data_IF_032900155754
#
_entry.id   IF_032900155754
#
_cell.length_a   1.000
_cell.length_b   1.000
_cell.length_c   1.000
_cell.angle_alpha   90.00
_cell.angle_beta   90.00
_cell.angle_gamma   90.00
#
_symmetry.space_group_name_H-M   'P 1'
#
loop_
_entity.id
_entity.type
_entity.pdbx_description
1 polymer ?
#
# COMPACT_ATOMS: atom_id res chain seq x y z
N UNK A 1 1.25 56.22 -1.80
CA UNK A 1 1.11 55.80 -0.31
C UNK A 1 0.38 54.48 -0.30
N UNK A 2 -0.51 54.25 -0.56
CA UNK A 2 -1.08 53.08 -0.26
C UNK A 2 -1.17 52.24 -1.64
N UNK A 3 -0.35 52.38 -2.28
CA UNK A 3 0.10 51.47 -3.00
C UNK A 3 0.81 50.44 -2.41
N UNK A 4 1.11 50.13 -0.94
CA UNK A 4 1.68 48.86 -0.30
C UNK A 4 0.26 47.82 -0.16
N UNK A 5 -1.01 48.04 -0.34
CA UNK A 5 -1.77 47.32 -0.62
C UNK A 5 -2.02 46.44 -1.37
N UNK A 6 -1.48 46.68 -2.81
CA UNK A 6 -1.57 46.33 -3.89
C UNK A 6 -0.60 44.99 -3.81
N UNK A 7 0.36 44.57 -3.23
CA UNK A 7 1.28 43.56 -3.12
C UNK A 7 0.66 42.69 -2.20
N UNK A 8 0.23 42.95 -1.23
CA UNK A 8 -0.64 42.04 -0.11
C UNK A 8 -1.36 41.16 -0.98
N UNK A 9 -2.22 41.33 -2.24
CA UNK A 9 -3.28 40.85 -3.11
C UNK A 9 -2.13 39.49 -3.69
N UNK A 10 -1.08 39.99 -4.51
CA UNK A 10 -0.50 39.41 -4.92
C UNK A 10 0.16 37.87 -4.41
N UNK A 11 1.00 38.36 -2.54
CA UNK A 11 0.84 37.09 -1.99
C UNK A 11 -0.02 36.06 -1.44
N UNK A 12 -1.22 36.69 -1.65
CA UNK A 12 -2.44 35.74 -1.18
C UNK A 12 -2.91 34.65 -2.26
N UNK A 13 -2.52 35.24 -3.64
CA UNK A 13 -2.75 34.41 -4.63
C UNK A 13 -1.75 33.31 -4.39
N UNK A 14 -0.56 33.74 -4.20
CA UNK A 14 0.81 32.60 -4.22
C UNK A 14 0.11 31.48 -3.54
N UNK A 15 -0.53 31.70 -2.48
CA UNK A 15 -0.55 31.02 -1.35
C UNK A 15 -1.02 29.56 -1.58
N UNK A 16 -2.92 30.15 -2.36
CA UNK A 16 -3.38 29.49 -2.76
C UNK A 16 -3.33 28.38 -3.79
N UNK A 17 -2.21 28.59 -4.44
CA UNK A 17 -1.73 28.00 -5.40
C UNK A 17 -0.84 26.77 -4.62
N UNK A 18 -0.32 27.00 -3.59
CA UNK A 18 0.54 26.06 -3.45
C UNK A 18 -0.41 24.75 -2.69
N UNK A 19 -1.64 25.46 -2.07
CA UNK A 19 -2.43 24.86 -1.47
C UNK A 19 -3.02 23.59 -2.42
N UNK A 20 -3.03 23.88 -3.53
CA UNK A 20 -3.58 23.35 -4.96
C UNK A 20 -2.76 22.45 -5.09
N UNK A 21 -1.13 22.58 -4.97
CA UNK A 21 -0.36 21.78 -5.17
C UNK A 21 -0.35 20.35 -4.57
N UNK A 22 -0.75 20.09 -2.93
CA UNK A 22 -0.74 19.20 -1.85
C UNK A 22 -2.05 18.36 -2.41
N UNK A 23 -3.21 18.70 -3.28
CA UNK A 23 -4.22 17.62 -3.69
C UNK A 23 -3.58 16.33 -4.08
N UNK A 24 -2.78 16.10 -5.24
CA UNK A 24 -2.82 15.63 -5.93
C UNK A 24 -1.59 14.49 -5.16
N UNK A 25 -1.26 14.55 -3.92
CA UNK A 25 -0.07 13.55 -3.10
C UNK A 25 -1.35 12.79 -2.77
N UNK A 26 -2.18 12.62 -2.93
CA UNK A 26 -3.21 11.49 -2.16
C UNK A 26 -2.90 10.33 -2.58
N UNK A 27 -2.88 9.56 -1.78
CA UNK A 27 -2.54 8.25 -2.00
C UNK A 27 -3.81 7.72 -2.88
N UNK A 28 -3.55 7.07 -4.00
CA UNK A 28 -4.21 6.21 -5.02
C UNK A 28 -4.74 4.99 -4.34
N UNK A 29 -5.91 3.80 -5.11
CA UNK A 29 -5.63 2.56 -4.93
C UNK A 29 -4.80 1.71 -5.99
N UNK A 30 -4.93 0.94 -5.56
CA UNK A 30 -3.68 0.15 -6.72
C UNK A 30 -4.54 -0.48 -7.86
N UNK A 31 -3.50 -0.62 -9.27
CA UNK A 31 -4.62 -0.83 -10.28
C UNK A 31 -4.47 -2.63 -10.58
N UNK A 32 -5.26 -3.20 -11.12
CA UNK A 32 -5.76 -4.52 -11.13
C UNK A 32 -4.23 -5.33 -11.58
N UNK A 33 -3.75 -4.43 -12.75
CA UNK A 33 -2.23 -5.24 -13.10
C UNK A 33 -0.91 -5.68 -11.98
N UNK A 34 -0.99 -4.29 -11.05
CA UNK A 34 -0.45 -4.20 -10.00
C UNK A 34 -0.83 -5.15 -9.05
N UNK A 35 -2.02 -5.40 -9.02
CA UNK A 35 -2.58 -6.35 -7.45
C UNK A 35 -2.46 -7.78 -8.33
N UNK A 36 -2.65 -7.82 -9.54
CA UNK A 36 -2.44 -9.37 -10.26
C UNK A 36 -1.08 -10.15 -9.25
N UNK A 37 0.06 -9.27 -9.96
CA UNK A 37 1.64 -9.48 -9.67
C UNK A 37 1.68 -9.46 -7.89
N UNK A 38 1.12 -8.37 -7.20
CA UNK A 38 0.80 -8.70 -6.02
C UNK A 38 0.26 -10.15 -5.59
N UNK A 39 -0.71 -10.22 -5.75
CA UNK A 39 -1.28 -11.48 -5.67
C UNK A 39 -0.44 -13.04 -5.38
N UNK A 40 -0.25 -12.40 -6.84
CA UNK A 40 0.76 -13.93 -7.19
C UNK A 40 1.82 -13.98 -6.44
N UNK A 41 2.49 -13.19 -5.96
CA UNK A 41 3.06 -13.11 -5.10
C UNK A 41 3.04 -13.59 -3.34
N UNK A 42 1.81 -12.96 -3.23
CA UNK A 42 1.14 -13.17 -1.98
C UNK A 42 0.67 -14.90 -1.89
N UNK A 43 0.48 -15.48 -2.51
CA UNK A 43 -0.23 -17.26 -2.82
C UNK A 43 1.11 -17.52 -2.73
N UNK A 44 2.42 -17.43 -3.28
CA UNK A 44 3.53 -18.53 -3.53
C UNK A 44 3.92 -18.19 -1.53
N UNK A 45 3.91 -17.23 -1.23
CA UNK A 45 4.13 -16.65 -0.29
C UNK A 45 3.43 -17.85 1.38
N UNK A 46 1.96 -18.29 1.07
CA UNK A 46 0.97 -18.74 1.55
C UNK A 46 1.31 -20.21 1.46
N UNK A 47 1.75 -20.71 0.02
CA UNK A 47 2.47 -21.81 -0.51
C UNK A 47 3.49 -22.56 0.59
N UNK A 48 4.52 -21.49 0.15
CA UNK A 48 5.28 -21.94 1.41
C UNK A 48 5.42 -22.04 2.95
N UNK A 49 4.32 -21.12 3.81
CA UNK A 49 3.97 -21.24 4.84
C UNK A 49 3.28 -22.50 5.14
N UNK A 50 2.73 -22.62 4.25
CA UNK A 50 1.48 -24.19 4.88
C UNK A 50 2.43 -25.27 4.48
N UNK A 51 3.57 -25.07 3.95
CA UNK A 51 3.93 -26.44 3.74
C UNK A 51 5.62 -26.44 4.19
N UNK A 52 5.43 -25.73 5.43
CA UNK A 52 6.64 -25.17 6.34
C UNK A 52 5.89 -25.30 7.64
N UNK A 53 6.31 -26.56 8.30
CA UNK A 53 5.26 -27.42 9.54
C UNK A 53 5.92 -26.30 10.97
N UNK A 54 7.18 -25.54 11.01
CA UNK A 54 7.34 -24.46 11.98
C UNK A 54 6.33 -23.22 11.92
N UNK A 55 5.89 -23.08 9.99
CA UNK A 55 5.72 -21.78 9.82
C UNK A 55 3.78 -21.55 10.11
N UNK A 56 3.45 -23.49 9.65
CA UNK A 56 2.19 -23.79 10.03
C UNK A 56 1.37 -22.94 10.82
N UNK A 57 1.66 -23.25 11.75
CA UNK A 57 0.74 -22.83 13.15
C UNK A 57 0.44 -21.30 13.53
N UNK A 58 1.17 -20.49 12.74
CA UNK A 58 1.35 -19.13 12.98
C UNK A 58 0.47 -18.10 11.52
N UNK A 59 0.41 -19.10 9.91
CA UNK A 59 -0.07 -19.09 8.73
C UNK A 59 -1.17 -18.27 9.70
N UNK A 60 -2.16 -18.17 9.83
CA UNK A 60 -3.73 -17.51 9.97
C UNK A 60 -4.23 -16.41 9.48
N UNK A 61 -5.94 -16.55 9.26
CA UNK A 61 -6.37 -15.46 9.01
C UNK A 61 -6.00 -15.02 7.57
N UNK A 62 -6.73 -13.79 6.72
CA UNK A 62 -6.85 -13.51 5.40
C UNK A 62 -5.34 -13.56 4.72
N UNK A 63 -4.59 -12.85 5.68
CA UNK A 63 -2.95 -12.56 5.45
C UNK A 63 -2.35 -14.43 4.61
N UNK A 64 -2.94 -15.21 5.38
CA UNK A 64 -2.33 -16.37 5.08
C UNK A 64 -3.37 -17.21 3.70
N UNK A 65 -4.29 -16.60 3.24
CA UNK A 65 -5.21 -17.29 2.64
C UNK A 65 -4.64 -18.17 1.44
N UNK A 66 -5.29 -19.30 1.27
CA UNK A 66 -5.09 -19.77 -0.11
C UNK A 66 -6.22 -19.19 -1.44
N UNK A 67 -6.93 -18.64 -0.70
CA UNK A 67 -7.69 -18.36 -2.25
C UNK A 67 -7.39 -16.64 -2.46
N UNK A 68 -7.22 -16.88 -3.99
CA UNK A 68 -6.92 -15.67 -4.66
C UNK A 68 -7.71 -14.78 -4.62
N UNK A 69 -8.85 -14.96 -4.64
CA UNK A 69 -9.60 -13.48 -4.35
C UNK A 69 -9.76 -12.60 -3.50
N UNK A 70 -8.96 -13.23 -2.06
CA UNK A 70 -8.92 -12.63 -0.64
C UNK A 70 -7.57 -11.58 -1.19
N UNK A 71 -6.59 -12.11 -1.50
CA UNK A 71 -5.49 -11.17 -1.65
C UNK A 71 -5.56 -10.18 -2.70
N UNK A 72 -6.61 -10.08 -3.90
CA UNK A 72 -6.74 -9.80 -4.73
C UNK A 72 -7.42 -8.21 -4.95
N UNK A 73 -8.28 -9.03 -4.17
CA UNK A 73 -9.74 -7.89 -3.66
C UNK A 73 -9.14 -6.94 -2.71
N UNK A 74 -8.51 -7.58 -1.48
CA UNK A 74 -8.12 -6.83 -0.68
C UNK A 74 -6.86 -5.84 -0.77
N UNK A 75 -6.40 -6.10 -2.05
CA UNK A 75 -5.07 -4.98 -3.02
C UNK A 75 -5.84 -4.08 -3.77
N UNK A 76 -6.72 -4.46 -4.49
CA UNK A 76 -7.84 -3.31 -4.96
C UNK A 76 -8.30 -1.85 -4.35
N UNK A 77 -8.63 -2.02 -2.98
CA UNK A 77 -8.63 -1.11 -2.03
C UNK A 77 -7.42 -0.40 -1.95
N UNK A 78 -6.50 -0.79 -1.59
CA UNK A 78 -5.19 -0.37 -1.03
C UNK A 78 -4.22 0.60 -1.95
N UNK A 79 -3.56 1.41 -1.72
CA UNK A 79 -2.50 2.25 -2.45
C UNK A 79 -1.02 1.15 -2.22
N UNK A 80 -0.58 1.29 -3.79
CA UNK A 80 0.64 0.06 -3.29
C UNK A 80 1.41 -0.01 -2.54
N UNK A 81 1.42 0.80 -1.55
CA UNK A 81 2.94 0.92 -0.64
C UNK A 81 2.07 0.41 0.47
N UNK A 82 1.05 0.20 0.30
CA UNK A 82 0.53 -0.57 1.41
C UNK A 82 0.57 -2.08 1.21
N UNK A 83 0.13 -2.57 0.09
CA UNK A 83 -0.06 -3.95 -0.41
C UNK A 83 1.77 -4.23 -0.70
N UNK A 84 2.51 -3.21 -0.81
CA UNK A 84 4.01 -3.90 -0.45
C UNK A 84 4.61 -3.98 0.94
N UNK A 85 3.94 -3.18 1.91
CA UNK A 85 3.94 -3.30 3.41
C UNK A 85 3.79 -4.72 3.38
N UNK A 86 2.86 -5.03 3.33
CA UNK A 86 1.76 -6.58 3.36
C UNK A 86 3.19 -7.53 2.88
N UNK A 87 3.02 -7.16 1.60
CA UNK A 87 4.17 -8.71 1.20
C UNK A 87 5.41 -8.78 2.17
N UNK A 88 6.20 -7.79 2.75
CA UNK A 88 7.01 -7.66 3.55
C UNK A 88 6.60 -8.13 4.40
N UNK A 89 5.29 -7.80 5.29
CA UNK A 89 5.00 -8.60 6.51
C UNK A 89 5.08 -10.00 6.16
N UNK A 90 4.62 -10.58 5.26
CA UNK A 90 4.76 -11.99 5.11
C UNK A 90 6.51 -13.04 4.72
N UNK A 91 6.84 -11.86 4.13
CA UNK A 91 8.72 -11.95 3.49
C UNK A 91 9.45 -12.45 5.49
N UNK A 92 8.86 -11.20 6.69
CA UNK A 92 9.65 -11.27 7.84
C UNK A 92 9.41 -12.53 8.49
N UNK A 93 7.63 -13.13 8.48
CA UNK A 93 7.25 -14.00 8.95
C UNK A 93 7.99 -15.27 8.82
N UNK A 94 7.93 -15.26 7.41
CA UNK A 94 8.74 -16.71 6.92
C UNK A 94 10.34 -16.85 6.86
N UNK A 95 10.90 -15.63 7.27
CA UNK A 95 12.36 -15.46 7.89
C UNK A 95 12.31 -16.06 9.06
N UNK A 96 11.07 -16.02 10.07
CA UNK A 96 11.51 -16.17 11.21
C UNK A 96 11.30 -17.44 11.55
N UNK A 97 10.01 -18.29 10.88
CA UNK A 97 9.77 -19.23 10.77
C UNK A 97 10.46 -20.24 10.54
N UNK A 98 10.81 -20.31 8.85
CA UNK A 98 11.96 -20.80 8.19
C UNK A 98 13.24 -21.08 9.26
N UNK A 99 13.90 -20.26 9.49
CA UNK A 99 15.27 -19.86 10.42
C UNK A 99 15.03 -20.79 11.22
#
# INVERSE_FOLDING_TARGET
MFKASTQTAILVAGLITVLGCLAPLTAQAADPAFCAGYTDAALNQVRIALSSPNCMAGARGARWSPERHVHFDWCLGQPPAAAAAERQARTDFLRGCRG
#
